data_IF_719279249165
#
_entry.id   IF_719279249165
#
_cell.length_a   1.000
_cell.length_b   1.000
_cell.length_c   1.000
_cell.angle_alpha   90.00
_cell.angle_beta   90.00
_cell.angle_gamma   90.00
#
_symmetry.space_group_name_H-M   'P 1'
#
loop_
_entity.id
_entity.type
_entity.pdbx_description
1 polymer ?
#
# COMPACT_ATOMS: atom_id res chain seq x y z
N UNK A 1 16.49 1.46 -13.97
CA UNK A 1 17.06 2.60 -12.81
C UNK A 1 16.26 3.31 -12.79
N UNK A 2 15.02 3.42 -13.68
CA UNK A 2 14.14 4.71 -13.15
C UNK A 2 13.07 3.98 -12.15
N UNK A 3 12.70 2.67 -12.57
CA UNK A 3 12.20 1.78 -11.67
C UNK A 3 12.59 1.70 -10.39
N UNK A 4 14.05 1.35 -10.32
CA UNK A 4 14.53 1.29 -9.08
C UNK A 4 14.45 2.90 -7.96
N UNK A 5 14.48 3.91 -8.67
CA UNK A 5 14.87 4.86 -7.87
C UNK A 5 13.25 5.76 -7.18
N UNK A 6 12.23 5.11 -7.94
CA UNK A 6 10.70 5.40 -7.32
C UNK A 6 10.49 4.47 -6.36
N UNK A 7 10.84 3.37 -6.40
CA UNK A 7 10.85 2.27 -5.31
C UNK A 7 11.46 2.39 -3.97
N UNK A 8 12.73 3.09 -4.31
CA UNK A 8 13.35 3.78 -3.17
C UNK A 8 12.68 4.87 -2.34
N UNK A 9 12.12 5.70 -3.34
CA UNK A 9 11.41 6.92 -3.15
C UNK A 9 10.34 6.26 -2.04
N UNK A 10 9.67 5.61 -2.74
CA UNK A 10 8.76 5.39 -1.91
C UNK A 10 8.78 4.45 -0.46
N UNK A 11 9.78 3.65 -0.56
CA UNK A 11 10.35 3.16 0.33
C UNK A 11 10.94 4.22 1.91
N UNK A 12 11.57 4.95 1.37
CA UNK A 12 12.08 6.44 2.04
C UNK A 12 10.43 6.38 2.64
N UNK A 13 9.78 7.13 1.96
CA UNK A 13 8.45 8.18 2.79
C UNK A 13 7.93 7.20 3.72
N UNK A 14 7.98 5.85 3.40
CA UNK A 14 7.21 4.55 4.67
C UNK A 14 7.97 4.96 5.49
N UNK A 15 9.66 4.96 5.49
CA UNK A 15 10.18 5.23 6.35
C UNK A 15 10.25 6.07 7.83
N UNK A 16 10.25 7.26 6.71
CA UNK A 16 9.69 8.99 7.59
C UNK A 16 8.34 9.16 8.08
N UNK A 17 7.33 8.60 7.35
CA UNK A 17 5.74 8.31 8.09
C UNK A 17 5.87 7.08 9.48
N UNK A 18 6.66 6.32 9.16
CA UNK A 18 6.49 5.37 10.57
C UNK A 18 7.66 5.62 11.44
N UNK A 19 8.59 6.50 11.35
CA UNK A 19 9.36 7.37 12.36
C UNK A 19 8.83 8.30 13.41
N UNK A 20 7.09 8.19 13.05
CA UNK A 20 6.73 9.11 14.10
C UNK A 20 5.48 7.97 14.92
N UNK A 21 4.96 7.42 13.97
CA UNK A 21 4.15 6.57 14.70
C UNK A 21 3.67 4.98 13.85
N UNK A 22 3.53 4.29 14.38
CA UNK A 22 2.58 3.02 13.90
C UNK A 22 1.64 3.34 13.01
N UNK A 23 1.37 2.88 11.76
CA UNK A 23 0.35 3.27 10.50
C UNK A 23 0.04 1.69 9.99
N UNK A 24 -1.10 1.96 9.75
CA UNK A 24 -1.51 0.66 8.59
C UNK A 24 -1.24 1.40 6.84
N UNK A 25 -1.68 0.85 5.90
CA UNK A 25 -1.16 1.31 4.80
C UNK A 25 -2.35 1.99 3.92
N UNK A 26 -3.45 2.66 4.63
CA UNK A 26 -4.20 3.27 4.12
C UNK A 26 -4.03 4.87 4.80
N UNK A 27 -3.02 4.79 6.18
CA UNK A 27 -2.78 6.25 6.77
C UNK A 27 -1.56 6.49 6.05
N UNK A 28 -0.80 5.07 5.70
CA UNK A 28 0.45 6.03 4.99
C UNK A 28 -0.32 6.54 4.09
N UNK A 29 -0.32 5.82 3.03
CA UNK A 29 -0.88 6.62 1.45
C UNK A 29 -1.48 8.19 2.13
N UNK A 30 -2.72 7.99 3.21
CA UNK A 30 -2.89 9.30 3.84
C UNK A 30 -2.19 10.26 3.69
N UNK A 31 -1.06 10.26 4.98
CA UNK A 31 0.22 11.22 5.21
C UNK A 31 0.94 11.59 4.21
N UNK A 32 1.02 10.32 3.01
CA UNK A 32 1.69 10.77 1.66
C UNK A 32 1.10 12.37 1.39
N UNK A 33 0.21 12.33 0.85
CA UNK A 33 -1.33 12.97 0.26
C UNK A 33 -1.30 14.19 1.28
N UNK A 34 -1.59 14.23 2.66
CA UNK A 34 -1.29 15.42 3.25
C UNK A 34 0.30 15.87 3.54
N UNK A 35 1.24 15.19 3.40
CA UNK A 35 2.84 15.69 3.73
C UNK A 35 3.51 16.07 2.69
N UNK A 36 2.54 16.27 1.08
CA UNK A 36 3.24 16.54 -0.11
C UNK A 36 2.23 17.48 -0.50
N UNK A 37 1.09 18.30 0.21
CA UNK A 37 0.08 19.00 0.11
C UNK A 37 -0.82 18.91 -1.05
N UNK A 38 -1.09 17.66 -0.98
CA UNK A 38 -2.13 16.77 -2.30
C UNK A 38 -1.44 15.86 -2.98
N UNK A 39 0.03 16.96 -3.73
CA UNK A 39 0.67 16.63 -4.86
C UNK A 39 0.55 15.44 -5.23
N UNK A 40 0.72 14.42 -4.29
CA UNK A 40 0.86 13.15 -4.83
C UNK A 40 0.60 12.20 -3.66
N UNK A 41 -0.67 10.74 -4.02
CA UNK A 41 -1.09 9.99 -3.03
C UNK A 41 -0.80 8.74 -4.04
N UNK A 42 0.31 7.74 -3.57
CA UNK A 42 1.04 6.61 -3.93
C UNK A 42 -0.25 5.01 -4.28
N UNK A 43 -0.59 4.57 -5.27
CA UNK A 43 -1.88 3.49 -5.20
C UNK A 43 -1.39 3.01 -4.47
N UNK A 44 -2.72 1.73 -4.05
CA UNK A 44 -2.30 0.67 -3.16
C UNK A 44 -1.65 -0.49 -3.74
N UNK A 45 -1.46 -0.95 -5.27
CA UNK A 45 -1.08 -1.22 -5.68
C UNK A 45 0.64 -1.41 -5.53
N UNK A 46 1.03 0.06 -5.17
CA UNK A 46 2.25 0.44 -4.83
C UNK A 46 2.89 -0.23 -3.14
N UNK A 47 2.03 0.48 -2.63
CA UNK A 47 2.35 0.79 -0.76
C UNK A 47 2.26 -0.44 -0.51
N UNK A 48 1.23 -1.46 -1.21
CA UNK A 48 0.78 -3.08 0.24
C UNK A 48 1.75 -3.49 -0.33
N UNK A 49 1.99 -3.96 -1.63
CA UNK A 49 3.25 -4.95 -1.85
C UNK A 49 4.60 -4.55 -1.05
N UNK A 50 5.34 -3.44 -0.95
CA UNK A 50 6.40 -2.46 -0.55
C UNK A 50 6.22 -2.78 0.66
N UNK A 51 5.27 -2.56 1.62
CA UNK A 51 5.09 -2.92 3.23
C UNK A 51 5.30 -4.30 2.97
N UNK A 52 4.90 -5.26 2.67
CA UNK A 52 4.92 -6.94 2.45
C UNK A 52 6.70 -7.14 2.75
N UNK A 53 6.90 -6.46 1.21
CA UNK A 53 8.36 -6.96 1.14
C UNK A 53 9.41 -6.04 2.19
N UNK A 54 8.93 -5.24 2.93
CA UNK A 54 9.82 -4.61 4.03
C UNK A 54 9.79 -5.23 4.90
N UNK A 55 8.45 -6.12 5.42
CA UNK A 55 8.43 -6.84 6.29
C UNK A 55 8.99 -7.78 6.31
N UNK A 56 9.41 -8.49 5.02
CA UNK A 56 10.07 -9.57 4.40
C UNK A 56 11.43 -9.90 4.77
N UNK A 57 11.92 -8.82 4.78
CA UNK A 57 12.87 -8.43 4.66
C UNK A 57 14.01 -7.74 6.27
N UNK A 58 12.59 -7.75 7.10
CA UNK A 58 13.05 -7.14 8.24
C UNK A 58 13.12 -6.14 8.68
N UNK A 59 13.21 -4.69 7.68
CA UNK A 59 12.91 -3.66 8.38
C UNK A 59 11.59 -3.43 8.71
N UNK A 60 10.57 -3.83 8.80
CA UNK A 60 9.18 -3.56 9.34
C UNK A 60 8.54 -4.95 9.88
N UNK A 61 8.09 -4.88 11.12
CA UNK A 61 7.10 -5.15 11.52
C UNK A 61 5.55 -4.95 11.90
N UNK A 62 4.78 -5.83 11.01
CA UNK A 62 3.12 -6.01 11.00
C UNK A 62 2.59 -6.30 12.22
N UNK A 63 2.12 -5.23 13.30
CA UNK A 63 1.72 -5.91 13.90
C UNK A 63 0.30 -6.45 14.10
N UNK A 64 -0.13 -7.15 15.33
CA UNK A 64 -1.68 -7.77 14.88
C UNK A 64 -3.01 -7.05 14.96
N UNK A 65 -3.06 -5.74 14.85
CA UNK A 65 -4.24 -4.78 14.96
C UNK A 65 -3.98 -4.27 13.49
N UNK A 66 -2.99 -4.61 12.68
CA UNK A 66 -2.96 -4.50 10.91
C UNK A 66 -2.11 -3.34 10.81
N UNK A 67 -1.08 -2.51 11.60
CA UNK A 67 -0.25 -1.15 11.99
C UNK A 67 1.38 -1.97 11.72
N UNK A 68 2.03 -1.32 10.70
CA UNK A 68 3.34 -1.31 10.39
C UNK A 68 4.03 -0.25 11.46
N UNK A 69 5.33 -0.86 11.82
CA UNK A 69 6.11 -0.10 12.75
C UNK A 69 7.43 -0.44 12.25
N UNK A 70 8.26 0.64 12.44
CA UNK A 70 10.01 -0.12 12.37
C UNK A 70 10.79 -0.94 13.17
N UNK A 71 11.57 -1.56 12.18
CA UNK A 71 12.35 -2.68 13.21
C UNK A 71 13.67 -1.34 13.41
N UNK A 72 14.33 -1.70 14.36
CA UNK A 72 15.50 -1.16 14.61
C UNK A 72 16.67 -1.33 13.84
N UNK A 73 16.82 0.06 13.38
CA UNK A 73 18.29 0.50 12.55
C UNK A 73 17.85 0.58 11.43
N UNK A 74 16.42 0.89 11.11
CA UNK A 74 15.73 1.01 9.99
C UNK A 74 15.68 2.33 9.21
N UNK A 75 16.04 3.76 9.74
CA UNK A 75 15.77 4.71 9.58
C UNK A 75 16.19 6.02 8.61
N UNK A 76 17.03 4.84 7.55
CA UNK A 76 17.90 5.85 6.25
C UNK A 76 16.53 6.52 5.33
N UNK A 77 16.44 7.78 5.16
CA UNK A 77 15.55 8.16 3.54
C UNK A 77 16.43 8.62 2.96
N UNK A 78 16.04 8.13 1.57
CA UNK A 78 16.80 9.18 0.42
C UNK A 78 15.76 8.90 -0.62
N UNK A 79 16.00 10.02 -1.51
CA UNK A 79 15.35 9.74 -2.97
C UNK A 79 14.00 10.68 -2.99
N UNK A 80 13.38 10.88 -4.09
CA UNK A 80 11.93 11.29 -4.30
C UNK A 80 10.48 10.14 -4.67
N UNK A 81 9.58 9.81 -4.00
CA UNK A 81 9.12 8.53 -4.39
C UNK A 81 8.01 9.02 -5.54
N UNK A 82 8.07 8.11 -6.56
CA UNK A 82 6.97 8.67 -7.62
C UNK A 82 6.80 6.75 -8.27
N UNK A 83 5.79 6.82 -8.55
CA UNK A 83 5.33 5.45 -9.15
C UNK A 83 4.55 5.25 -10.14
N UNK A 84 4.68 4.92 -11.30
CA UNK A 84 3.95 4.94 -12.87
C UNK A 84 2.51 3.87 -12.68
N UNK A 85 2.13 3.50 -13.41
CA UNK A 85 0.52 2.99 -13.23
C UNK A 85 1.35 1.53 -13.52
N UNK A 86 0.50 0.38 -13.64
CA UNK A 86 0.02 -0.69 -13.90
C UNK A 86 0.74 -0.62 -15.85
N UNK A 87 1.60 -1.56 -15.90
CA UNK A 87 2.17 -2.19 -17.33
C UNK A 87 1.87 -3.29 -17.80
N UNK A 88 2.40 -4.34 -17.27
CA UNK A 88 1.91 -5.85 -17.93
C UNK A 88 1.24 -6.41 -16.72
N UNK A 89 -0.41 -7.40 -17.15
CA UNK A 89 -0.24 -8.09 -16.53
C UNK A 89 -0.36 -8.21 -15.42
N UNK A 90 1.38 -8.89 -14.92
CA UNK A 90 1.86 -9.23 -13.37
C UNK A 90 1.60 -7.67 -12.64
N UNK A 91 2.36 -6.58 -13.13
CA UNK A 91 1.50 -5.44 -12.21
C UNK A 91 0.31 -4.88 -12.37
N UNK A 92 -0.47 -5.35 -12.93
CA UNK A 92 -1.99 -5.54 -12.83
C UNK A 92 -2.54 -6.12 -11.58
N UNK A 93 -1.73 -7.29 -11.51
CA UNK A 93 -2.21 -7.99 -10.16
C UNK A 93 -1.32 -7.90 -8.92
N UNK A 94 -0.92 -7.22 -9.29
CA UNK A 94 0.13 -6.58 -7.71
C UNK A 94 -0.76 -5.49 -7.02
N UNK A 95 -1.03 -4.73 -8.66
CA UNK A 95 -2.26 -3.97 -8.09
C UNK A 95 -3.53 -3.53 -7.65
N UNK A 96 -3.79 -5.00 -8.47
CA UNK A 96 -5.37 -5.44 -7.80
C UNK A 96 -5.04 -6.32 -6.07
N UNK A 97 -4.20 -6.76 -5.78
CA UNK A 97 -3.78 -7.01 -4.53
C UNK A 97 -3.74 -6.09 -3.29
N UNK A 98 -3.17 -4.86 -3.70
CA UNK A 98 -2.48 -3.80 -3.00
C UNK A 98 -4.05 -2.90 -2.54
N UNK A 99 -5.02 -3.00 -3.91
CA UNK A 99 -6.41 -2.54 -3.87
C UNK A 99 -7.60 -3.67 -3.01
N UNK A 100 -7.08 -4.61 -2.97
CA UNK A 100 -8.09 -5.38 -2.33
C UNK A 100 -7.02 -5.79 -0.69
N UNK A 101 -6.28 -5.38 -0.34
CA UNK A 101 -5.72 -5.49 1.41
C UNK A 101 -6.25 -3.61 1.32
N UNK A 102 -6.08 -2.67 0.63
CA UNK A 102 -6.67 -1.42 1.44
C UNK A 102 -8.47 -1.88 1.17
N UNK A 103 -8.72 -2.42 0.69
CA UNK A 103 -10.16 -2.76 1.18
C UNK A 103 -10.33 -3.29 2.25
N UNK A 104 -9.77 -4.12 2.70
CA UNK A 104 -9.41 -4.66 4.04
C UNK A 104 -8.94 -4.02 5.48
N UNK A 105 -8.66 -2.79 4.76
CA UNK A 105 -8.36 -2.06 5.83
C UNK A 105 -9.04 -1.24 6.26
N UNK A 106 -10.01 -0.58 5.02
CA UNK A 106 -11.54 -0.18 5.31
C UNK A 106 -12.44 -0.83 5.66
N UNK A 107 -12.53 -1.91 5.82
CA UNK A 107 -13.55 -2.88 6.29
C UNK A 107 -13.34 -3.00 7.59
N UNK A 108 -11.92 -3.09 8.35
CA UNK A 108 -11.40 -3.02 9.84
C UNK A 108 -11.79 -1.61 10.36
N UNK A 109 -11.51 -0.29 9.53
CA UNK A 109 -11.56 0.93 10.20
C UNK A 109 -13.14 1.44 9.82
N UNK A 110 -13.81 1.43 8.94
CA UNK A 110 -14.90 1.91 8.30
C UNK A 110 -15.66 0.58 8.01
N UNK A 111 -16.50 0.15 9.09
CA UNK A 111 -17.10 -1.00 8.26
C UNK A 111 -18.51 -0.47 7.52
N UNK A 112 -18.91 -0.04 8.02
CA UNK A 112 -20.71 0.71 7.03
C UNK A 112 -19.68 1.04 5.33
N UNK A 113 -19.01 1.71 5.32
CA UNK A 113 -18.29 2.00 4.01
C UNK A 113 -18.06 0.79 2.87
N UNK A 114 -17.77 0.03 3.79
CA UNK A 114 -17.39 -1.17 2.75
C UNK A 114 -18.95 -2.38 2.74
N UNK A 115 -19.87 -2.01 3.11
CA UNK A 115 -21.11 -2.80 3.30
C UNK A 115 -21.88 -2.07 2.11
N UNK A 116 -21.16 -1.11 1.53
CA UNK A 116 -22.52 -0.24 0.29
C UNK A 116 -21.91 -1.06 -0.62
N UNK A 117 -21.05 -1.40 -0.52
CA UNK A 117 -20.57 -1.96 -1.98
C UNK A 117 -20.26 -3.67 -2.00
N UNK A 118 -21.14 -4.07 -1.32
CA UNK A 118 -21.03 -6.08 -1.40
C UNK A 118 -21.00 -6.49 -2.46
N UNK A 119 -22.72 -5.92 -3.07
CA UNK A 119 -22.89 -6.22 -4.69
C UNK A 119 -21.82 -6.00 -5.58
N UNK A 120 -21.02 -4.85 -5.69
CA UNK A 120 -20.14 -4.97 -6.26
C UNK A 120 -19.34 -5.31 -6.46
N UNK A 121 -18.69 -6.02 -5.53
CA UNK A 121 -17.64 -6.65 -5.12
C UNK A 121 -17.60 -8.51 -5.40
N UNK A 122 -19.02 -8.63 -5.10
CA UNK A 122 -19.65 -9.98 -5.41
C UNK A 122 -19.03 -10.26 -7.20
N UNK A 123 -19.68 -8.77 -7.50
CA UNK A 123 -19.76 -8.35 -9.43
C UNK A 123 -18.25 -8.66 -9.35
N UNK A 124 -17.02 -8.44 -9.03
CA UNK A 124 -15.63 -8.48 -9.49
C UNK A 124 -14.98 -9.65 -9.28
N UNK A 125 -15.67 -10.12 -8.11
CA UNK A 125 -15.00 -11.75 -7.81
C UNK A 125 -15.47 -12.22 -8.60
N UNK A 126 -16.84 -12.43 -9.07
CA UNK A 126 -17.17 -13.28 -10.42
C UNK A 126 -16.93 -13.54 -11.63
N UNK A 127 -16.05 -12.07 -11.92
CA UNK A 127 -15.49 -11.62 -13.39
C UNK A 127 -14.26 -12.08 -12.89
N UNK A 128 -13.57 -11.93 -12.06
CA UNK A 128 -12.31 -12.30 -11.87
C UNK A 128 -12.13 -14.15 -12.39
N UNK A 129 -13.27 -14.94 -11.57
CA UNK A 129 -12.96 -15.80 -11.48
C UNK A 129 -13.06 -16.41 -12.67
N UNK A 130 -14.57 -16.16 -13.97
CA UNK A 130 -14.22 -16.66 -14.78
C UNK A 130 -13.21 -16.09 -15.55
N UNK A 131 -12.72 -15.46 -15.71
CA UNK A 131 -10.58 -15.13 -16.27
C UNK A 131 -9.99 -16.17 -16.06
N UNK A 132 -10.04 -17.38 -15.16
CA UNK A 132 -9.50 -18.39 -14.86
C UNK A 132 -9.33 -19.23 -16.15
N UNK A 133 -10.67 -19.56 -16.32
CA UNK A 133 -10.95 -20.28 -17.12
C UNK A 133 -11.12 -20.68 -18.80
#
# INVERSE_FOLDING_TARGET
MWHMRRKRGLRNWVIVILQRAPRNGAEIMNDMEVMTHGWWRPSPGSVYPLLEEMVQEGSLTKRDDGLYELAPGHERVWGWPMQPGPRSPTDVLRELSGLTAYLEDLKRNEPTATQAIQNDLDQIADRLRRMKN
#
